data_IF_520923629834
#
_entry.id   IF_520923629834
#
_cell.length_a   1.000
_cell.length_b   1.000
_cell.length_c   1.000
_cell.angle_alpha   90.00
_cell.angle_beta   90.00
_cell.angle_gamma   90.00
#
_symmetry.space_group_name_H-M   'P 1'
#
loop_
_entity.id
_entity.type
_entity.pdbx_description
1 polymer ?
#
# COMPACT_ATOMS: atom_id res chain seq x y z
N UNK A 1 45.83 22.64 68.38
CA UNK A 1 44.37 23.45 67.52
C UNK A 1 44.63 23.18 65.92
N UNK A 2 43.65 22.12 65.72
CA UNK A 2 44.27 22.08 64.18
C UNK A 2 43.17 20.51 63.68
N UNK A 3 42.48 20.23 63.89
CA UNK A 3 41.59 19.19 62.89
C UNK A 3 40.10 19.14 62.98
N UNK A 4 39.62 20.34 62.17
CA UNK A 4 38.23 20.42 61.69
C UNK A 4 37.78 21.07 60.44
N UNK A 5 39.44 21.38 59.71
CA UNK A 5 39.57 21.97 58.15
C UNK A 5 38.85 20.70 56.97
N UNK A 6 39.81 19.53 56.96
CA UNK A 6 39.51 18.93 55.81
C UNK A 6 37.92 18.48 55.65
N UNK A 7 36.98 17.97 56.46
CA UNK A 7 35.65 17.17 55.94
C UNK A 7 34.43 18.22 55.02
N UNK A 8 34.94 19.43 55.01
CA UNK A 8 33.82 20.05 54.08
C UNK A 8 34.14 20.23 52.67
N UNK A 9 35.19 19.81 52.56
CA UNK A 9 35.90 19.97 50.54
C UNK A 9 35.68 18.98 49.59
N UNK A 10 35.41 17.99 50.81
CA UNK A 10 35.20 16.76 50.17
C UNK A 10 33.32 16.17 49.52
N UNK A 11 32.59 17.36 50.24
CA UNK A 11 30.96 16.96 49.97
C UNK A 11 31.04 17.82 48.77
N UNK A 12 31.53 18.88 48.23
CA UNK A 12 31.14 19.56 47.54
C UNK A 12 31.64 19.08 46.03
N UNK A 13 32.85 18.07 46.62
CA UNK A 13 33.19 17.40 44.92
C UNK A 13 32.17 16.31 44.33
N UNK A 14 32.15 16.01 45.81
CA UNK A 14 30.69 14.33 45.26
C UNK A 14 29.55 15.35 44.94
N UNK A 15 29.22 16.41 45.48
CA UNK A 15 27.59 16.70 44.91
C UNK A 15 27.77 17.01 43.85
N UNK A 16 28.64 18.07 43.08
CA UNK A 16 29.07 18.54 41.73
C UNK A 16 29.35 17.14 40.67
N UNK A 17 29.56 16.28 41.36
CA UNK A 17 29.95 15.14 40.47
C UNK A 17 28.12 14.93 40.44
N UNK A 18 27.64 14.49 41.52
CA UNK A 18 26.35 13.81 41.34
C UNK A 18 25.33 14.78 40.17
N UNK A 19 25.65 16.01 40.50
CA UNK A 19 24.39 16.73 39.54
C UNK A 19 24.84 16.60 37.94
N UNK A 20 26.25 16.30 37.48
CA UNK A 20 26.98 16.61 36.54
C UNK A 20 26.31 15.09 35.77
N UNK A 21 26.57 13.68 36.95
CA UNK A 21 26.44 12.62 36.09
C UNK A 21 24.62 12.54 36.33
N UNK A 22 23.65 13.40 36.99
CA UNK A 22 22.19 13.03 36.83
C UNK A 22 21.58 13.94 35.33
N UNK A 23 22.72 15.28 35.44
CA UNK A 23 22.42 15.69 34.05
C UNK A 23 22.56 15.04 32.35
N UNK A 24 23.81 14.82 32.91
CA UNK A 24 24.77 13.80 31.52
C UNK A 24 23.13 12.55 31.25
N UNK A 25 22.82 11.93 32.43
CA UNK A 25 21.81 10.81 32.18
C UNK A 25 20.24 11.04 31.58
N UNK A 26 19.83 12.48 31.95
CA UNK A 26 18.87 13.40 32.16
C UNK A 26 19.25 13.46 30.24
N UNK A 27 20.00 13.98 30.03
CA UNK A 27 20.24 14.39 28.07
C UNK A 27 20.57 13.00 27.54
N UNK A 28 21.12 11.92 27.92
CA UNK A 28 21.11 10.67 27.20
C UNK A 28 19.78 9.74 26.87
N UNK A 29 18.99 9.91 28.46
CA UNK A 29 17.63 9.46 28.72
C UNK A 29 16.47 10.23 27.34
N UNK A 30 16.77 11.63 27.07
CA UNK A 30 15.71 12.21 26.74
C UNK A 30 16.16 12.20 25.01
N UNK A 31 17.53 11.92 24.60
CA UNK A 31 18.31 11.74 23.37
C UNK A 31 17.58 10.31 23.08
N UNK A 32 17.95 9.61 23.81
CA UNK A 32 16.86 8.16 23.41
C UNK A 32 15.96 8.42 23.25
N UNK A 33 14.95 9.14 24.21
CA UNK A 33 13.24 8.95 23.97
C UNK A 33 13.12 9.81 22.29
N UNK A 34 13.70 10.77 22.03
CA UNK A 34 13.21 11.13 20.79
C UNK A 34 14.04 10.41 19.69
N UNK A 35 15.06 9.48 20.02
CA UNK A 35 15.65 8.82 19.31
C UNK A 35 14.14 7.66 18.99
N UNK A 36 14.12 7.11 19.73
CA UNK A 36 12.48 6.16 20.06
C UNK A 36 11.39 7.25 19.46
N UNK A 37 11.03 8.05 19.81
CA UNK A 37 9.70 8.72 19.32
C UNK A 37 9.78 8.90 18.06
N UNK A 38 10.90 9.08 17.53
CA UNK A 38 11.19 9.44 15.74
C UNK A 38 11.74 8.34 15.47
N UNK A 39 11.75 6.98 15.42
CA UNK A 39 11.98 6.11 14.66
C UNK A 39 10.63 5.70 14.12
N UNK A 40 10.73 5.19 12.85
CA UNK A 40 9.85 4.86 12.14
C UNK A 40 9.13 3.41 13.07
N UNK A 41 7.49 3.66 12.77
CA UNK A 41 7.04 2.15 13.17
C UNK A 41 6.89 0.97 12.87
N UNK A 42 8.64 0.39 12.31
CA UNK A 42 8.66 -1.12 12.00
C UNK A 42 9.95 -1.45 12.48
N UNK A 43 9.68 -2.38 13.73
CA UNK A 43 11.33 -3.00 13.57
C UNK A 43 10.55 -4.71 12.52
N UNK A 44 11.65 -4.58 12.17
CA UNK A 44 11.26 -6.27 11.62
C UNK A 44 10.86 -7.48 12.73
N UNK A 45 10.11 -8.05 12.34
CA UNK A 45 8.95 -8.86 13.30
C UNK A 45 7.54 -8.67 13.30
N UNK A 46 7.11 -7.06 13.07
CA UNK A 46 5.99 -7.05 12.75
C UNK A 46 4.96 -8.00 12.15
N UNK A 47 4.20 -9.14 12.21
CA UNK A 47 3.45 -10.03 11.85
C UNK A 47 2.49 -9.29 11.15
N UNK A 48 2.33 -9.77 9.33
CA UNK A 48 1.53 -9.21 8.75
C UNK A 48 0.42 -10.21 9.10
N UNK A 49 -0.88 -8.93 9.20
CA UNK A 49 -1.92 -9.51 9.99
C UNK A 49 -3.35 -9.87 8.25
N UNK A 50 -2.56 -8.90 6.97
CA UNK A 50 -3.30 -9.41 5.86
C UNK A 50 -1.83 -9.90 5.28
N UNK A 51 -1.75 -10.95 4.41
CA UNK A 51 -1.21 -12.14 3.43
C UNK A 51 -1.90 -12.51 2.60
N UNK A 52 -2.43 -11.81 1.54
CA UNK A 52 -3.23 -12.34 0.52
C UNK A 52 -3.03 -12.15 -0.85
N UNK A 53 -3.59 -13.20 -2.02
CA UNK A 53 -3.01 -12.62 -3.42
C UNK A 53 -4.14 -12.95 -4.33
N UNK A 54 -4.27 -11.96 -5.16
CA UNK A 54 -5.13 -12.39 -6.37
C UNK A 54 -4.23 -11.76 -7.67
N UNK A 55 -5.09 -12.35 -8.79
CA UNK A 55 -4.99 -12.09 -10.28
C UNK A 55 -5.86 -11.22 -10.98
N UNK A 56 -5.51 -10.15 -11.72
CA UNK A 56 -5.85 -8.96 -12.22
C UNK A 56 -5.48 -9.47 -13.17
N UNK A 57 -6.27 -9.64 -14.94
CA UNK A 57 -6.60 -10.12 -16.01
C UNK A 57 -7.01 -8.96 -17.61
N UNK A 58 -6.14 -8.07 -17.96
CA UNK A 58 -6.79 -7.28 -18.75
C UNK A 58 -6.82 -7.79 -19.96
N UNK A 59 -8.30 -8.41 -20.19
CA UNK A 59 -8.21 -8.42 -21.45
C UNK A 59 -9.18 -8.12 -23.21
N UNK A 60 -8.23 -8.23 -23.80
CA UNK A 60 -8.91 -7.01 -25.09
C UNK A 60 -9.64 -7.89 -25.89
N UNK A 61 -11.17 -7.83 -25.83
CA UNK A 61 -11.80 -8.78 -26.63
C UNK A 61 -11.87 -8.51 -27.77
N UNK A 62 -11.93 -7.73 -28.45
CA UNK A 62 -11.51 -7.74 -29.97
C UNK A 62 -10.07 -8.60 -30.72
N UNK A 63 -9.28 -8.19 -30.02
CA UNK A 63 -7.93 -8.98 -30.53
C UNK A 63 -8.03 -10.75 -29.46
N UNK A 64 -9.11 -10.79 -28.82
CA UNK A 64 -8.55 -11.71 -27.67
C UNK A 64 -7.23 -12.09 -27.30
N UNK A 65 -7.16 -11.13 -26.74
CA UNK A 65 -5.43 -10.86 -25.97
C UNK A 65 -5.58 -10.48 -24.65
N UNK A 66 -5.01 -11.01 -23.61
CA UNK A 66 -4.45 -11.10 -22.27
C UNK A 66 -3.82 -10.11 -22.20
N UNK A 67 -3.60 -8.99 -21.48
CA UNK A 67 -2.91 -8.24 -20.98
C UNK A 67 -2.44 -8.62 -19.15
N UNK A 68 -0.73 -8.28 -19.08
CA UNK A 68 -0.58 -8.77 -17.85
C UNK A 68 -0.14 -7.26 -16.88
N UNK A 69 -0.36 -6.91 -15.83
CA UNK A 69 0.28 -6.13 -15.14
C UNK A 69 1.78 -6.00 -15.24
N UNK A 70 1.81 -4.86 -15.17
CA UNK A 70 3.65 -4.66 -14.83
C UNK A 70 4.07 -5.35 -13.57
N UNK A 71 5.38 -5.79 -13.95
CA UNK A 71 5.72 -5.77 -12.31
C UNK A 71 6.36 -4.65 -11.52
N UNK A 72 6.09 -4.64 -10.53
CA UNK A 72 7.07 -3.57 -9.41
C UNK A 72 5.97 -2.46 -9.30
N UNK A 73 4.65 -2.62 -9.77
CA UNK A 73 3.88 -1.69 -8.88
C UNK A 73 3.41 -1.92 -7.22
N UNK A 74 3.83 -0.54 -7.11
CA UNK A 74 4.03 -0.15 -5.22
C UNK A 74 4.84 -0.84 -4.54
N UNK A 75 6.12 -1.19 -5.11
CA UNK A 75 7.44 -1.67 -5.19
C UNK A 75 8.63 -0.93 -5.17
N UNK A 76 9.46 -1.17 -4.42
CA UNK A 76 11.02 -0.43 -4.51
C UNK A 76 11.60 -0.21 -6.09
N UNK A 77 11.34 -1.40 -6.76
CA UNK A 77 11.93 -0.89 -7.92
C UNK A 77 10.93 -0.32 -8.93
N UNK A 78 9.70 -0.50 -8.24
CA UNK A 78 8.81 0.22 -9.04
C UNK A 78 9.10 2.25 -8.69
N UNK A 79 9.52 2.71 -8.04
CA UNK A 79 9.75 3.78 -7.96
C UNK A 79 10.49 4.16 -8.91
N UNK A 80 11.60 3.16 -9.45
CA UNK A 80 12.47 3.39 -10.71
C UNK A 80 11.85 3.20 -11.91
N UNK A 81 10.73 3.16 -12.10
CA UNK A 81 9.90 3.08 -13.29
C UNK A 81 8.69 3.50 -13.33
N UNK A 82 8.46 4.65 -12.22
CA UNK A 82 7.04 5.65 -12.48
C UNK A 82 5.79 4.62 -11.75
N UNK A 83 5.78 3.33 -11.68
CA UNK A 83 4.74 2.33 -11.02
C UNK A 83 4.20 2.78 -9.52
N UNK A 84 5.17 3.15 -8.55
CA UNK A 84 4.79 3.28 -7.34
C UNK A 84 4.51 4.78 -7.38
N UNK A 85 3.22 5.31 -7.39
CA UNK A 85 2.89 6.95 -7.40
C UNK A 85 2.26 7.34 -6.35
N UNK A 86 1.24 6.62 -5.68
CA UNK A 86 0.79 7.11 -4.75
C UNK A 86 1.19 6.32 -3.43
N UNK A 87 1.64 6.99 -2.49
CA UNK A 87 2.38 6.91 -1.30
C UNK A 87 1.46 6.44 0.22
N UNK A 88 0.00 6.85 0.07
CA UNK A 88 -1.08 7.18 0.81
C UNK A 88 -1.39 6.19 1.97
N UNK A 89 -0.87 4.63 1.02
CA UNK A 89 -1.55 3.29 1.92
C UNK A 89 0.11 2.83 2.52
N UNK A 90 1.06 3.37 2.43
CA UNK A 90 2.55 2.89 2.75
C UNK A 90 2.46 2.10 3.88
N UNK A 91 2.23 3.38 4.60
CA UNK A 91 2.03 2.82 6.01
C UNK A 91 1.34 1.78 6.54
N UNK A 92 0.64 1.52 5.89
CA UNK A 92 -0.11 -0.29 5.78
C UNK A 92 0.47 -0.95 5.37
N UNK A 93 1.34 -1.02 4.76
CA UNK A 93 2.40 -2.03 3.95
C UNK A 93 3.75 -2.67 4.98
N UNK A 94 4.11 -3.48 4.41
CA UNK A 94 5.62 -3.84 5.18
C UNK A 94 6.79 -2.78 4.90
N UNK A 95 7.65 -2.50 5.26
CA UNK A 95 8.68 -1.13 4.73
C UNK A 95 9.17 -1.67 3.32
N UNK A 96 9.12 -0.32 2.90
CA UNK A 96 9.77 -0.49 1.22
C UNK A 96 9.14 -1.46 0.27
N UNK A 97 7.23 -1.54 0.88
CA UNK A 97 6.24 -1.74 -0.04
C UNK A 97 4.71 -0.89 -0.12
N UNK A 98 4.02 -0.75 -0.76
CA UNK A 98 2.71 -0.75 -0.55
C UNK A 98 2.13 -1.69 -0.35
N UNK A 99 0.87 -1.99 0.67
CA UNK A 99 -0.15 -3.30 1.06
C UNK A 99 -0.29 -3.71 -0.51
N UNK A 100 -0.64 -3.24 -1.48
CA UNK A 100 -1.05 -3.26 -2.44
C UNK A 100 -0.08 -3.55 -3.74
N UNK A 101 0.86 -4.45 -3.73
CA UNK A 101 2.06 -4.76 -4.83
C UNK A 101 2.12 -5.96 -5.86
N UNK A 102 2.33 -5.04 -6.77
CA UNK A 102 2.68 -6.46 -8.16
C UNK A 102 4.85 -7.23 -7.52
N UNK A 103 5.22 -8.33 -8.35
CA UNK A 103 6.30 -8.73 -7.96
C UNK A 103 6.91 -8.75 -9.21
N UNK A 104 6.13 -9.22 -10.31
CA UNK A 104 6.83 -9.85 -11.23
C UNK A 104 5.22 -9.60 -12.72
N UNK A 105 5.75 -10.05 -14.14
CA UNK A 105 4.68 -9.74 -14.79
C UNK A 105 3.41 -11.08 -14.90
N UNK A 106 3.25 -11.81 -13.76
CA UNK A 106 1.74 -12.51 -13.55
C UNK A 106 1.23 -12.19 -13.23
N UNK A 107 0.82 -10.95 -13.15
CA UNK A 107 -0.48 -10.61 -12.64
C UNK A 107 -0.74 -10.55 -11.18
N UNK A 108 -0.13 -11.11 -11.01
CA UNK A 108 -0.47 -11.43 -9.19
C UNK A 108 0.09 -10.01 -8.18
N UNK A 109 -0.88 -9.75 -7.57
CA UNK A 109 -1.27 -8.59 -6.49
C UNK A 109 -0.86 -8.92 -5.50
N UNK A 110 0.03 -8.83 -4.87
CA UNK A 110 0.73 -9.24 -3.09
C UNK A 110 -0.52 -8.26 -2.33
N UNK A 111 -1.19 -8.72 -1.33
CA UNK A 111 -2.12 -7.80 -0.28
C UNK A 111 -1.25 -7.97 0.68
N UNK A 112 -0.33 -7.07 1.05
CA UNK A 112 0.52 -7.52 2.37
C UNK A 112 -0.04 -6.05 3.96
N UNK A 113 -0.57 -6.89 4.98
CA UNK A 113 -0.52 -5.26 5.72
C UNK A 113 -0.46 -5.33 7.58
N UNK A 114 0.10 -4.57 7.40
CA UNK A 114 0.15 -5.10 9.44
C UNK A 114 -0.68 -4.26 10.19
N UNK A 115 -1.87 -3.72 9.68
CA UNK A 115 -3.23 -3.60 9.83
C UNK A 115 -4.35 -4.51 9.24
N UNK A 116 -4.90 -5.27 10.29
CA UNK A 116 -5.60 -6.00 9.21
C UNK A 116 -7.13 -6.40 10.15
N UNK A 117 -7.92 -5.37 10.34
CA UNK A 117 -9.43 -5.83 10.10
C UNK A 117 -9.95 -4.81 9.13
N UNK A 118 -10.89 -5.39 8.38
CA UNK A 118 -11.48 -4.79 6.98
C UNK A 118 -13.21 -4.60 7.83
N UNK A 119 -13.56 -5.32 9.10
CA UNK A 119 -14.62 -5.63 9.18
C UNK A 119 -15.02 -4.31 10.72
N UNK A 120 -13.53 -3.62 11.35
CA UNK A 120 -13.83 -2.89 12.48
C UNK A 120 -12.90 -1.38 11.57
N UNK A 121 -11.83 -1.56 10.78
CA UNK A 121 -11.17 -0.22 10.73
C UNK A 121 -10.81 0.18 9.63
N UNK A 122 -11.93 0.31 8.66
CA UNK A 122 -12.18 0.93 7.00
C UNK A 122 -11.25 0.36 6.08
N UNK A 123 -10.60 -0.33 6.45
CA UNK A 123 -9.37 -0.76 5.22
C UNK A 123 -9.56 -2.03 4.63
N UNK A 124 -10.50 -1.99 4.07
CA UNK A 124 -10.71 -2.81 2.83
C UNK A 124 -10.05 -2.35 1.75
N UNK A 125 -8.99 -2.81 1.31
CA UNK A 125 -8.21 -2.30 -0.11
C UNK A 125 -9.72 -3.01 -1.18
N UNK A 126 -9.32 -2.12 -1.86
CA UNK A 126 -10.57 -1.85 -2.84
C UNK A 126 -9.71 -2.33 -4.58
N UNK A 127 -10.37 -2.36 -5.42
CA UNK A 127 -9.56 -1.82 -6.55
C UNK A 127 -9.23 -0.26 -6.75
N UNK A 128 -9.99 0.22 -6.49
CA UNK A 128 -9.41 1.64 -6.79
C UNK A 128 -8.04 2.50 -6.15
N UNK A 129 -8.38 1.43 -5.07
CA UNK A 129 -6.54 1.36 -3.87
C UNK A 129 -5.64 1.13 -4.45
N UNK A 130 -5.31 -0.32 -5.20
CA UNK A 130 -4.62 -0.66 -5.87
C UNK A 130 -4.08 0.40 -7.56
N UNK A 131 -5.14 0.25 -8.04
CA UNK A 131 -4.92 1.43 -9.31
C UNK A 131 -4.19 2.78 -8.78
N UNK A 132 -4.95 2.97 -7.48
CA UNK A 132 -4.46 4.44 -7.44
C UNK A 132 -2.97 4.69 -6.82
N UNK A 133 -2.30 3.48 -5.81
CA UNK A 133 -0.66 2.97 -5.90
C UNK A 133 -0.03 2.89 -7.50
N UNK A 134 -0.92 2.51 -8.21
CA UNK A 134 -0.25 2.33 -9.56
C UNK A 134 -0.01 4.01 -10.04
N UNK A 135 -0.85 4.84 -9.64
CA UNK A 135 -1.35 6.23 -10.37
C UNK A 135 -1.82 5.53 -11.67
N UNK A 136 -2.71 5.04 -11.80
CA UNK A 136 -3.28 4.61 -12.76
C UNK A 136 -5.12 4.60 -12.93
N UNK A 137 -5.71 5.17 -14.03
CA UNK A 137 -7.35 5.49 -14.22
C UNK A 137 -8.01 4.54 -13.82
N UNK A 138 -8.63 3.78 -12.93
CA UNK A 138 -9.54 2.92 -12.71
C UNK A 138 -10.95 3.70 -12.41
N UNK A 139 -11.80 3.70 -13.23
CA UNK A 139 -13.04 3.95 -12.93
C UNK A 139 -14.35 3.26 -14.09
N UNK A 140 -15.47 3.62 -13.72
CA UNK A 140 -16.94 3.27 -14.42
C UNK A 140 -16.55 3.18 -16.28
N UNK A 141 -15.89 3.91 -16.01
CA UNK A 141 -15.61 4.73 -17.81
C UNK A 141 -14.39 4.13 -18.19
N UNK A 142 -12.97 4.32 -17.76
CA UNK A 142 -11.60 4.47 -17.77
C UNK A 142 -11.00 3.05 -16.93
N UNK A 143 -10.28 2.35 -17.76
CA UNK A 143 -9.34 1.13 -16.95
C UNK A 143 -8.19 1.48 -18.04
N UNK A 144 -7.08 0.68 -17.01
CA UNK A 144 -5.31 0.75 -17.75
C UNK A 144 -6.06 -0.46 -19.32
N UNK A 145 -5.19 -0.45 -20.10
CA UNK A 145 -5.58 -0.84 -21.24
C UNK A 145 -4.57 -2.69 -21.62
N UNK A 146 -3.44 -2.29 -20.51
CA UNK A 146 -2.68 -3.62 -20.52
C UNK A 146 -1.16 -3.12 -21.85
N UNK A 147 -1.37 -1.99 -22.04
CA UNK A 147 -0.15 -1.57 -23.26
C UNK A 147 0.48 -0.54 -22.45
N UNK A 148 0.14 0.07 -21.40
CA UNK A 148 0.78 1.37 -20.89
C UNK A 148 -0.45 2.51 -21.08
N UNK A 149 -1.28 2.02 -21.60
CA UNK A 149 -2.51 3.12 -21.80
C UNK A 149 -3.30 3.46 -20.92
N UNK A 150 -4.50 3.66 -21.78
CA UNK A 150 -5.54 3.94 -21.12
C UNK A 150 -7.23 3.37 -22.37
N UNK A 151 -7.68 2.37 -21.58
CA UNK A 151 -9.08 2.39 -23.00
C UNK A 151 -10.31 3.00 -22.28
N UNK A 152 -10.91 3.46 -22.59
CA UNK A 152 -12.06 4.67 -22.08
C UNK A 152 -13.17 4.69 -23.24
N UNK A 153 -14.05 4.50 -22.59
CA UNK A 153 -15.83 4.63 -23.12
C UNK A 153 -16.01 5.81 -23.66
N UNK A 154 -16.86 5.98 -25.05
CA UNK A 154 -17.00 6.95 -25.35
C UNK A 154 -17.90 6.82 -26.33
N UNK A 155 -18.50 7.63 -27.44
CA UNK A 155 -19.34 7.13 -28.20
C UNK A 155 -19.19 6.17 -29.47
N UNK A 156 -17.95 5.84 -29.48
CA UNK A 156 -17.40 4.66 -30.20
C UNK A 156 -16.84 3.62 -29.45
N UNK A 157 -16.79 3.58 -28.01
CA UNK A 157 -15.82 2.16 -27.79
C UNK A 157 -17.33 2.21 -26.22
N UNK A 158 -17.17 0.74 -26.35
CA UNK A 158 -18.10 0.43 -25.20
C UNK A 158 -17.69 0.22 -23.63
N UNK A 159 -18.22 0.79 -22.24
CA UNK A 159 -18.27 0.58 -21.26
C UNK A 159 -17.25 -0.49 -20.75
N UNK A 160 -15.58 -0.53 -20.00
CA UNK A 160 -15.21 -1.69 -20.04
C UNK A 160 -16.33 -2.19 -18.43
N UNK A 161 -16.13 -3.68 -18.65
CA UNK A 161 -16.77 -4.74 -17.49
C UNK A 161 -15.82 -5.40 -17.13
N UNK A 162 -15.67 -5.98 -15.90
CA UNK A 162 -15.13 -6.63 -14.83
C UNK A 162 -15.80 -8.20 -15.02
N UNK A 163 -14.99 -9.30 -14.24
CA UNK A 163 -15.87 -10.49 -13.75
C UNK A 163 -14.67 -10.75 -13.02
N UNK A 164 -14.90 -12.25 -11.95
CA UNK A 164 -13.99 -12.73 -11.40
C UNK A 164 -14.07 -13.90 -11.81
N UNK A 165 -13.08 -14.92 -12.62
CA UNK A 165 -12.98 -16.18 -13.45
C UNK A 165 -13.55 -15.99 -14.64
N UNK A 166 -14.44 -16.64 -14.92
CA UNK A 166 -16.07 -17.72 -16.16
C UNK A 166 -16.96 -16.92 -15.27
N UNK A 167 -17.12 -16.06 -14.38
CA UNK A 167 -18.67 -15.68 -13.72
C UNK A 167 -18.77 -14.51 -14.58
N UNK A 168 -20.31 -14.05 -14.95
CA UNK A 168 -21.27 -13.02 -14.97
C UNK A 168 -20.43 -11.90 -15.47
N UNK A 169 -20.50 -11.24 -16.06
CA UNK A 169 -19.45 -9.58 -16.55
C UNK A 169 -20.84 -8.35 -15.14
N UNK A 170 -20.04 -7.36 -15.07
CA UNK A 170 -20.99 -6.80 -14.00
C UNK A 170 -20.15 -5.21 -14.63
N UNK A 171 -20.91 -4.24 -14.23
CA UNK A 171 -19.59 -2.98 -14.72
C UNK A 171 -18.17 -3.03 -13.52
N UNK A 172 -17.73 -1.86 -14.15
CA UNK A 172 -16.33 -2.27 -13.66
C UNK A 172 -16.61 -1.30 -12.42
N UNK A 173 -15.86 -1.69 -10.42
CA UNK A 173 -17.10 -1.02 -9.54
C UNK A 173 -15.08 -0.47 -9.49
N UNK A 174 -15.11 0.43 -8.69
CA UNK A 174 -13.91 0.65 -8.01
C UNK A 174 -13.89 0.52 -7.11
N UNK A 175 -15.06 0.68 -5.95
CA UNK A 175 -15.43 0.73 -4.91
C UNK A 175 -15.10 -0.91 -4.20
N UNK A 176 -15.15 -1.78 -5.16
CA UNK A 176 -15.04 -3.66 -4.67
C UNK A 176 -13.88 -3.79 -3.83
N UNK A 177 -14.27 -4.33 -3.02
CA UNK A 177 -13.35 -4.88 -2.03
C UNK A 177 -12.36 -6.34 -2.26
N UNK A 178 -11.14 -6.05 -2.18
CA UNK A 178 -10.24 -7.39 -2.95
C UNK A 178 -10.08 -8.66 -1.59
N UNK A 179 -10.52 -9.39 -2.46
CA UNK A 179 -10.59 -10.93 -1.49
C UNK A 179 -9.44 -11.72 -1.81
N UNK A 180 -9.13 -12.76 -0.92
CA UNK A 180 -7.78 -13.86 -1.26
C UNK A 180 -8.23 -14.32 -2.41
N UNK A 181 -7.30 -14.95 -2.90
CA UNK A 181 -7.41 -16.13 -4.07
C UNK A 181 -8.26 -15.74 -4.98
N UNK A 182 -8.74 -14.71 -5.17
CA UNK A 182 -9.61 -14.66 -6.78
C UNK A 182 -8.84 -14.08 -7.71
N UNK A 183 -9.13 -14.30 -9.03
CA UNK A 183 -8.68 -13.76 -10.55
C UNK A 183 -9.80 -13.19 -11.02
N UNK A 184 -9.74 -11.95 -11.07
CA UNK A 184 -10.61 -11.27 -12.03
C UNK A 184 -9.92 -10.56 -13.21
N UNK A 185 -10.68 -10.79 -14.21
CA UNK A 185 -10.60 -10.46 -15.50
C UNK A 185 -11.47 -8.51 -15.91
N UNK A 186 -10.59 -7.84 -16.53
CA UNK A 186 -11.66 -6.56 -16.79
C UNK A 186 -11.37 -6.85 -17.98
N UNK A 187 -12.41 -6.98 -19.06
CA UNK A 187 -12.88 -6.85 -20.13
C UNK A 187 -13.39 -5.34 -21.19
N UNK A 188 -12.26 -5.34 -22.21
CA UNK A 188 -12.24 -3.96 -22.54
C UNK A 188 -12.40 -4.06 -23.87
N UNK A 189 -12.97 -3.40 -25.28
CA UNK A 189 -13.57 -3.48 -26.21
C UNK A 189 -14.13 -4.49 -26.33
N UNK A 190 -15.22 -4.78 -25.59
CA UNK A 190 -16.30 -6.11 -25.36
C UNK A 190 -17.74 -5.08 -25.58
N UNK A 191 -18.97 -5.99 -26.29
CA UNK A 191 -20.26 -5.76 -25.99
C UNK A 191 -20.84 -6.02 -24.78
N UNK A 192 -19.90 -6.66 -23.50
CA UNK A 192 -20.81 -7.08 -22.71
C UNK A 192 -21.60 -6.28 -21.90
N UNK A 193 -21.09 -4.60 -21.62
CA UNK A 193 -21.39 -4.11 -21.12
C UNK A 193 -23.31 -3.50 -21.56
N UNK A 194 -23.49 -3.85 -22.64
CA UNK A 194 -24.86 -3.56 -23.52
C UNK A 194 -25.67 -4.73 -23.11
N UNK A 195 -25.12 -5.81 -22.49
CA UNK A 195 -25.85 -7.05 -22.33
C UNK A 195 -26.41 -6.97 -20.74
N UNK A 196 -25.83 -6.47 -19.80
CA UNK A 196 -26.07 -6.34 -18.62
C UNK A 196 -27.52 -5.22 -18.16
N UNK A 197 -28.20 -6.04 -17.22
CA UNK A 197 -29.52 -5.45 -17.31
C UNK A 197 -28.86 -4.12 -16.54
N UNK A 198 -29.89 -3.15 -17.02
CA UNK A 198 -29.55 -1.74 -16.54
C UNK A 198 -28.41 -1.24 -17.36
N UNK A 199 -27.21 -1.74 -18.52
CA UNK A 199 -26.42 -1.33 -18.88
C UNK A 199 -25.11 -1.12 -17.70
N UNK A 200 -23.97 -0.74 -18.68
CA UNK A 200 -22.96 0.23 -17.74
C UNK A 200 -23.21 1.25 -18.22
N UNK A 201 -23.25 2.76 -17.12
CA UNK A 201 -23.30 3.92 -17.65
C UNK A 201 -21.79 4.26 -17.12
N UNK A 202 -21.83 5.29 -18.42
CA UNK A 202 -20.65 6.31 -18.67
C UNK A 202 -20.98 7.53 -18.20
#
# INVERSE_FOLDING_TARGET
>A
MGRVVQARRSRRGTYRALVVATSVIAVIAVALFALYSNSPPYSQGTPLVIDWRITIIINDVSTQTNYTLPAFIGAPEGRNNNLWVNHTLDSLGPPGYSPLSTRDTSSTIYIQSTSGDCLTSRLCFTFADFFNVWGRRFDRTCVPDGRGGEYCADANNAPPVMYEGVNVPRCVNPGLFLSNGKVWIIAIRSTYAYTLPGGCVT
#
